data_IF_128936270318
#
_entry.id   IF_128936270318
#
_cell.length_a   1.000
_cell.length_b   1.000
_cell.length_c   1.000
_cell.angle_alpha   90.00
_cell.angle_beta   90.00
_cell.angle_gamma   90.00
#
_symmetry.space_group_name_H-M   'P 1'
#
loop_
_entity.id
_entity.type
_entity.pdbx_description
1 polymer ?
#
# COMPACT_ATOMS: atom_id res chain seq x y z
N UNK A 1 20.63 25.64 3.38
CA UNK A 1 20.61 24.22 2.90
C UNK A 1 19.66 23.92 1.71
N UNK A 2 19.99 23.45 0.54
CA UNK A 2 19.46 23.07 -0.30
C UNK A 2 18.72 21.97 -0.48
N UNK A 3 17.41 21.88 -0.89
CA UNK A 3 16.84 20.65 -0.88
C UNK A 3 15.82 20.60 -2.13
N UNK A 4 16.27 19.24 -3.07
CA UNK A 4 15.15 18.82 -4.57
C UNK A 4 14.17 18.21 -4.22
N UNK A 5 13.00 19.05 -4.36
CA UNK A 5 11.94 17.65 -4.45
C UNK A 5 11.40 17.70 -6.06
N UNK A 6 11.47 16.06 -5.77
CA UNK A 6 10.94 15.42 -7.41
C UNK A 6 9.65 15.28 -7.33
N UNK A 7 9.05 15.19 -8.54
CA UNK A 7 7.61 14.55 -8.56
C UNK A 7 6.80 15.78 -7.56
N UNK A 8 7.22 16.64 -7.62
CA UNK A 8 6.71 17.91 -6.61
C UNK A 8 4.93 18.04 -7.56
N UNK A 9 3.63 17.84 -6.69
CA UNK A 9 2.25 18.22 -7.43
C UNK A 9 2.05 19.59 -6.50
N UNK A 10 1.71 20.35 -8.29
CA UNK A 10 1.62 21.69 -7.90
C UNK A 10 0.17 21.74 -7.32
N UNK A 11 -0.87 20.73 -7.73
CA UNK A 11 -2.34 21.28 -6.69
C UNK A 11 -2.57 20.34 -4.94
N UNK A 12 -1.48 20.34 -4.55
CA UNK A 12 -1.19 19.69 -3.31
C UNK A 12 -0.17 19.81 -2.45
N UNK A 13 0.98 20.09 -2.98
CA UNK A 13 2.27 20.19 -2.32
C UNK A 13 3.04 21.09 -2.29
N UNK A 14 2.68 21.56 -3.47
CA UNK A 14 3.79 22.80 -3.73
C UNK A 14 3.93 24.24 -2.73
N UNK A 15 2.45 24.23 -2.63
CA UNK A 15 2.05 25.74 -1.27
C UNK A 15 3.08 25.12 0.19
N UNK A 16 2.79 23.79 0.34
CA UNK A 16 3.39 23.52 1.34
C UNK A 16 4.78 23.70 1.50
N UNK A 17 5.68 23.66 0.35
CA UNK A 17 6.63 23.10 0.29
C UNK A 17 7.45 24.67 0.54
N UNK A 18 6.59 25.78 -0.19
CA UNK A 18 7.20 27.10 -0.20
C UNK A 18 7.02 28.08 1.40
N UNK A 19 6.04 26.95 1.78
CA UNK A 19 4.97 27.89 3.26
C UNK A 19 6.66 27.42 3.98
N UNK A 20 7.14 26.25 4.00
CA UNK A 20 7.97 25.17 5.26
C UNK A 20 9.56 26.00 4.51
N UNK A 21 9.82 26.29 3.14
CA UNK A 21 10.99 27.12 2.83
C UNK A 21 10.98 28.35 3.31
N UNK A 22 10.32 29.21 3.92
CA UNK A 22 10.34 30.36 4.20
C UNK A 22 10.06 30.04 5.77
N UNK A 23 9.51 28.93 6.58
CA UNK A 23 9.58 29.11 7.95
C UNK A 23 11.01 28.26 8.59
N UNK A 24 11.82 27.51 7.66
CA UNK A 24 12.77 27.06 7.67
C UNK A 24 13.95 27.45 7.60
N UNK A 25 14.03 28.45 6.53
CA UNK A 25 15.18 29.40 6.23
C UNK A 25 16.03 28.47 5.04
N UNK A 26 15.49 27.22 4.56
CA UNK A 26 15.99 26.44 3.62
C UNK A 26 15.63 27.04 1.96
N UNK A 27 16.30 26.86 1.16
CA UNK A 27 16.40 26.66 -0.05
C UNK A 27 15.63 25.57 -0.76
N UNK A 28 14.34 25.37 -1.53
CA UNK A 28 14.05 24.66 -2.05
C UNK A 28 13.39 24.88 -3.53
N UNK A 29 14.23 23.84 -4.10
CA UNK A 29 13.81 23.28 -5.74
C UNK A 29 13.10 22.47 -5.82
N UNK A 30 11.65 22.99 -6.28
CA UNK A 30 10.98 22.32 -7.10
C UNK A 30 10.50 21.68 -8.04
N UNK A 31 10.64 20.55 -8.74
CA UNK A 31 10.55 19.79 -9.71
C UNK A 31 9.07 18.64 -9.81
N UNK A 32 8.55 18.93 -11.12
CA UNK A 32 7.48 18.31 -11.28
C UNK A 32 7.69 16.75 -12.11
N UNK A 33 9.19 17.07 -12.58
CA UNK A 33 9.93 15.76 -13.10
C UNK A 33 9.84 14.41 -12.34
N UNK A 34 9.90 13.02 -12.86
CA UNK A 34 10.80 11.78 -11.64
C UNK A 34 12.36 12.64 -11.56
N UNK A 35 12.75 11.56 -10.46
CA UNK A 35 14.12 11.28 -9.99
C UNK A 35 14.40 10.33 -11.14
N UNK A 36 15.29 11.08 -12.53
CA UNK A 36 16.17 10.08 -13.23
C UNK A 36 17.56 10.82 -13.89
N UNK A 37 18.31 9.87 -14.37
CA UNK A 37 19.52 10.01 -15.12
C UNK A 37 19.68 11.45 -15.19
N UNK A 38 18.85 11.84 -16.35
CA UNK A 38 18.60 12.74 -17.15
C UNK A 38 18.52 14.20 -16.31
N UNK A 39 17.19 14.10 -14.99
CA UNK A 39 17.01 14.84 -14.40
C UNK A 39 18.20 14.89 -12.85
N UNK A 40 18.35 14.60 -12.70
CA UNK A 40 19.36 14.23 -11.17
C UNK A 40 20.49 15.51 -11.23
N UNK A 41 20.80 15.69 -12.57
CA UNK A 41 21.60 16.93 -12.40
C UNK A 41 20.74 18.25 -11.72
N UNK A 42 19.83 18.52 -11.82
CA UNK A 42 18.92 19.58 -11.01
C UNK A 42 19.16 19.12 -9.51
N UNK A 43 19.34 18.00 -8.85
CA UNK A 43 20.17 18.29 -7.69
C UNK A 43 21.16 18.30 -7.11
N UNK A 44 22.09 18.98 -8.20
CA UNK A 44 23.52 19.55 -7.58
C UNK A 44 23.46 20.68 -6.76
N UNK A 45 24.20 20.60 -5.97
CA UNK A 45 23.98 21.39 -4.54
C UNK A 45 23.40 21.20 -3.58
N UNK A 46 22.37 20.33 -3.69
CA UNK A 46 21.12 20.07 -2.55
C UNK A 46 22.14 18.95 -1.73
N UNK A 47 21.90 18.92 -0.31
CA UNK A 47 22.01 17.96 0.73
C UNK A 47 21.26 16.94 0.48
N UNK A 48 20.29 17.34 0.35
CA UNK A 48 18.66 16.16 0.57
C UNK A 48 17.77 16.61 -0.96
N UNK A 49 17.84 15.33 -1.06
CA UNK A 49 16.48 15.49 -2.20
C UNK A 49 15.20 14.57 -1.47
N UNK A 50 14.16 15.31 -2.28
CA UNK A 50 12.50 14.43 -1.81
C UNK A 50 11.99 13.69 -2.80
N UNK A 51 11.60 12.21 -2.86
CA UNK A 51 10.91 11.78 -3.79
C UNK A 51 9.69 11.15 -3.60
N UNK A 52 8.95 10.44 -4.08
CA UNK A 52 7.83 10.06 -3.85
C UNK A 52 7.86 8.22 -4.25
N UNK A 53 7.84 7.68 -5.11
CA UNK A 53 7.73 6.05 -5.17
C UNK A 53 8.76 5.69 -6.72
N UNK A 54 9.13 6.25 -7.17
CA UNK A 54 9.66 6.23 -8.32
C UNK A 54 11.21 5.34 -8.20
N UNK A 55 11.51 4.35 -9.12
CA UNK A 55 12.48 3.12 -8.62
C UNK A 55 13.57 3.96 -8.40
N UNK A 56 14.73 3.63 -7.06
CA UNK A 56 16.03 4.22 -7.17
C UNK A 56 17.00 3.53 -7.33
N UNK A 57 17.32 2.63 -8.26
CA UNK A 57 18.28 1.90 -8.27
C UNK A 57 20.02 2.34 -8.18
N UNK A 58 20.95 1.49 -7.83
CA UNK A 58 22.52 1.62 -7.47
C UNK A 58 23.15 2.56 -7.95
N UNK A 59 22.76 2.30 -9.60
CA UNK A 59 23.56 3.70 -10.66
C UNK A 59 22.31 5.11 -10.68
N UNK A 60 21.64 4.91 -10.45
CA UNK A 60 20.51 6.20 -10.34
C UNK A 60 21.46 7.21 -8.49
N UNK A 61 22.20 6.44 -7.47
CA UNK A 61 21.81 6.68 -6.05
C UNK A 61 23.81 7.28 -6.51
N UNK A 62 24.21 6.10 -7.28
CA UNK A 62 25.46 6.68 -7.54
C UNK A 62 25.71 8.42 -7.95
N UNK A 63 24.56 8.50 -9.23
CA UNK A 63 24.99 9.47 -9.49
C UNK A 63 24.17 10.66 -8.72
N UNK A 64 23.60 10.89 -8.17
CA UNK A 64 22.93 11.31 -6.83
C UNK A 64 23.79 11.69 -5.96
N UNK A 65 24.68 10.76 -5.43
CA UNK A 65 25.90 10.53 -4.60
C UNK A 65 27.30 11.26 -5.17
N UNK A 66 27.12 11.24 -6.41
CA UNK A 66 28.31 12.35 -7.38
C UNK A 66 28.11 13.73 -7.06
N UNK A 67 26.98 13.84 -7.27
CA UNK A 67 26.06 15.37 -7.36
C UNK A 67 25.86 15.91 -5.59
N UNK A 68 26.54 14.81 -4.50
CA UNK A 68 26.93 15.61 -3.15
C UNK A 68 25.58 15.57 -2.31
N UNK A 69 24.32 14.36 -2.60
CA UNK A 69 23.22 14.03 -2.21
C UNK A 69 23.83 13.44 -0.82
N UNK A 70 23.26 13.78 -0.01
CA UNK A 70 23.59 12.64 1.52
C UNK A 70 22.07 12.35 1.69
N UNK A 71 21.11 13.06 1.97
CA UNK A 71 19.92 12.42 2.37
C UNK A 71 18.86 12.69 1.21
N UNK A 72 17.98 11.04 1.26
CA UNK A 72 17.11 10.76 0.62
C UNK A 72 15.63 10.93 1.61
N UNK A 73 14.72 11.42 1.56
CA UNK A 73 13.49 11.51 2.10
C UNK A 73 12.62 10.82 0.51
N UNK A 74 11.69 9.49 1.65
CA UNK A 74 10.50 9.54 0.59
C UNK A 74 9.26 10.00 1.39
N UNK A 75 8.26 10.68 0.12
CA UNK A 75 7.01 11.15 0.58
C UNK A 75 6.02 9.88 0.61
N UNK A 76 6.15 8.83 1.46
CA UNK A 76 5.65 7.72 1.13
C UNK A 76 6.20 6.49 2.61
N UNK A 77 5.14 5.82 3.28
CA UNK A 77 5.78 4.85 4.20
C UNK A 77 6.33 3.42 3.36
N UNK A 78 6.40 3.34 2.67
CA UNK A 78 6.66 2.08 1.91
C UNK A 78 8.05 2.74 0.82
N UNK A 79 9.20 2.19 1.12
CA UNK A 79 10.47 2.53 0.62
C UNK A 79 11.21 1.62 -0.58
N UNK A 80 10.60 0.51 -0.31
CA UNK A 80 11.25 -0.37 -1.44
C UNK A 80 11.51 -0.64 -2.91
N UNK A 81 11.03 0.65 -3.12
CA UNK A 81 11.70 1.49 -4.38
C UNK A 81 13.08 2.18 -4.56
N UNK A 82 13.39 1.86 -3.25
CA UNK A 82 14.84 2.71 -3.33
C UNK A 82 15.72 1.20 -2.79
N UNK A 83 16.77 0.93 -3.36
CA UNK A 83 18.15 0.26 -3.17
C UNK A 83 18.92 0.36 -1.91
N UNK A 84 18.45 0.42 -0.99
CA UNK A 84 18.97 0.60 0.36
C UNK A 84 20.39 0.07 0.70
N UNK A 85 20.66 -0.69 -0.26
CA UNK A 85 21.81 -1.52 0.11
C UNK A 85 23.65 -0.72 -0.69
N UNK A 86 22.39 -0.17 -1.68
CA UNK A 86 23.41 0.67 -2.62
C UNK A 86 23.12 2.30 -1.71
N UNK A 87 22.53 2.76 -1.46
CA UNK A 87 22.32 3.88 -0.32
C UNK A 87 23.39 3.62 0.85
N UNK A 88 23.21 2.38 1.46
CA UNK A 88 24.66 2.54 2.73
C UNK A 88 25.87 2.48 2.32
N UNK A 89 26.26 2.23 1.26
CA UNK A 89 27.41 1.84 0.46
C UNK A 89 27.82 3.07 -0.07
N UNK A 90 27.26 4.28 -0.33
CA UNK A 90 27.12 5.36 -0.56
C UNK A 90 27.24 6.42 0.46
N UNK A 91 26.80 6.05 1.64
CA UNK A 91 27.02 6.76 2.65
C UNK A 91 25.05 7.67 2.81
N UNK A 92 24.11 7.52 1.93
CA UNK A 92 23.56 7.94 1.64
C UNK A 92 22.50 7.20 2.96
N UNK A 93 21.72 8.27 3.63
CA UNK A 93 20.69 7.75 4.45
C UNK A 93 19.22 8.23 4.28
N UNK A 94 18.67 7.41 4.40
CA UNK A 94 17.35 7.06 3.77
C UNK A 94 15.91 7.13 4.71
N UNK A 95 15.30 8.15 4.62
CA UNK A 95 14.59 8.05 5.53
C UNK A 95 13.13 8.29 4.82
N UNK A 96 11.96 8.04 5.46
CA UNK A 96 10.65 7.73 5.23
C UNK A 96 9.67 8.72 5.83
N UNK A 97 8.45 9.20 5.06
CA UNK A 97 7.35 9.93 6.10
C UNK A 97 6.37 8.69 7.26
N UNK A 98 6.46 8.95 8.36
CA UNK A 98 5.55 7.98 9.52
C UNK A 98 4.08 8.51 9.60
N UNK A 99 3.48 9.02 8.15
CA UNK A 99 1.89 9.56 8.66
C UNK A 99 1.29 8.10 9.08
N UNK A 100 -0.22 9.13 9.48
CA UNK A 100 -1.25 7.81 10.24
C UNK A 100 -1.46 7.20 9.64
N UNK A 101 -2.24 5.73 10.37
CA UNK A 101 -2.29 4.44 9.54
C UNK A 101 -3.93 4.77 8.90
N UNK A 102 -4.68 5.90 9.71
CA UNK A 102 -5.81 5.98 9.27
C UNK A 102 -6.37 6.31 7.80
N UNK A 103 -5.62 6.62 6.76
CA UNK A 103 -6.50 7.11 5.90
C UNK A 103 -5.98 6.07 4.57
N UNK A 104 -4.95 5.38 5.32
CA UNK A 104 -4.99 4.06 4.36
C UNK A 104 -5.87 2.61 4.88
N UNK A 105 -6.35 2.37 6.48
CA UNK A 105 -7.19 1.85 7.10
C UNK A 105 -8.81 2.04 6.82
N UNK A 106 -9.07 3.60 6.76
CA UNK A 106 -10.54 3.65 6.26
C UNK A 106 -10.58 3.15 4.65
N UNK A 107 -9.68 3.79 3.67
CA UNK A 107 -9.66 3.11 2.56
C UNK A 107 -9.92 1.56 2.46
N UNK A 108 -8.92 0.76 2.83
CA UNK A 108 -9.31 -0.57 3.01
C UNK A 108 -10.69 -0.97 3.50
N UNK A 109 -11.19 -0.14 4.65
CA UNK A 109 -12.34 -0.63 4.65
C UNK A 109 -13.31 -0.58 3.94
N UNK A 110 -13.44 0.50 3.10
CA UNK A 110 -13.94 1.06 2.40
C UNK A 110 -14.43 0.30 1.03
N UNK A 111 -12.90 -0.73 0.74
CA UNK A 111 -12.97 -0.97 -0.37
C UNK A 111 -13.69 -2.70 0.01
N UNK A 112 -13.62 -3.03 1.21
CA UNK A 112 -13.83 -4.55 1.69
C UNK A 112 -15.97 -3.98 1.64
N UNK A 113 -16.04 -3.14 2.13
CA UNK A 113 -17.74 -2.52 1.70
C UNK A 113 -18.26 -2.38 0.64
N UNK A 114 -17.30 -1.88 -0.18
CA UNK A 114 -17.83 -1.45 -1.71
C UNK A 114 -17.80 -2.70 -2.22
N UNK A 115 -16.88 -4.33 -2.01
CA UNK A 115 -17.09 -4.99 -2.69
C UNK A 115 -17.87 -6.07 -2.22
N UNK A 116 -18.09 -6.34 -0.88
CA UNK A 116 -19.67 -7.35 -0.65
C UNK A 116 -20.61 -7.02 -0.87
N UNK A 117 -20.60 -5.43 -1.24
CA UNK A 117 -22.07 -4.70 -1.63
C UNK A 117 -22.28 -4.45 -3.15
N UNK A 118 -21.10 -5.23 -3.64
CA UNK A 118 -21.12 -4.96 -5.67
C UNK A 118 -21.43 -3.58 -5.80
N UNK A 119 -20.80 -2.33 -5.00
CA UNK A 119 -21.13 -1.13 -5.40
C UNK A 119 -20.44 -0.07 -7.04
N UNK A 120 -19.53 -0.83 -7.50
CA UNK A 120 -18.98 -0.03 -8.93
C UNK A 120 -20.25 -1.13 -9.64
N UNK A 121 -20.88 -2.18 -9.53
CA UNK A 121 -21.97 -2.57 -10.38
C UNK A 121 -23.28 -1.98 -10.72
N UNK A 122 -23.68 -1.76 -8.84
CA UNK A 122 -24.53 -0.60 -8.56
C UNK A 122 -24.63 1.00 -9.40
N UNK A 123 -23.58 1.22 -9.18
CA UNK A 123 -22.90 2.74 -9.84
C UNK A 123 -23.17 2.71 -11.25
N UNK A 124 -22.56 1.45 -11.99
CA UNK A 124 -22.10 1.33 -13.36
C UNK A 124 -23.77 1.55 -13.82
N UNK A 125 -24.79 0.74 -13.44
CA UNK A 125 -26.23 0.38 -13.70
C UNK A 125 -26.93 1.87 -13.59
N UNK A 126 -26.88 2.63 -12.30
CA UNK A 126 -27.21 3.84 -11.82
C UNK A 126 -27.00 4.50 -12.84
N UNK A 127 -26.20 4.72 -13.34
CA UNK A 127 -25.28 5.74 -14.42
C UNK A 127 -26.00 5.39 -15.72
N UNK A 128 -26.84 4.38 -16.13
CA UNK A 128 -27.84 4.22 -17.12
C UNK A 128 -28.95 4.06 -16.77
N UNK A 129 -29.38 4.17 -15.57
CA UNK A 129 -30.75 4.06 -15.13
C UNK A 129 -31.44 2.77 -15.25
N UNK A 130 -30.63 1.94 -15.27
CA UNK A 130 -31.11 0.46 -14.78
C UNK A 130 -30.92 0.18 -13.57
N UNK A 131 -32.25 0.09 -12.51
CA UNK A 131 -32.62 -0.09 -11.18
C UNK A 131 -32.63 -1.50 -11.22
N UNK A 132 -32.73 -2.84 -12.23
CA UNK A 132 -33.07 -3.71 -11.36
C UNK A 132 -31.85 -4.58 -10.57
N UNK A 133 -32.04 -5.03 -9.42
CA UNK A 133 -31.88 -6.20 -8.48
C UNK A 133 -30.57 -7.25 -8.90
N UNK A 134 -31.70 -7.91 -10.17
CA UNK A 134 -30.55 -9.03 -10.67
C UNK A 134 -29.41 -8.69 -10.63
N UNK A 135 -28.42 -9.68 -9.69
CA UNK A 135 -27.02 -10.18 -10.06
C UNK A 135 -26.46 -9.23 -9.06
N UNK A 136 -27.04 -7.87 -8.43
CA UNK A 136 -27.20 -6.77 -7.61
C UNK A 136 -26.59 -7.43 -6.39
N UNK A 137 -26.86 -8.65 -5.70
CA UNK A 137 -27.14 -9.10 -4.39
C UNK A 137 -25.87 -9.01 -3.35
N UNK A 138 -25.61 -8.07 -2.62
CA UNK A 138 -24.81 -8.43 -1.62
C UNK A 138 -24.64 -8.98 -0.80
N UNK A 139 -23.65 -9.25 0.04
CA UNK A 139 -23.62 -10.16 1.52
C UNK A 139 -23.02 -9.11 3.01
N UNK A 140 -23.60 -10.01 4.08
CA UNK A 140 -23.53 -9.30 5.00
C UNK A 140 -22.16 -9.12 5.37
N UNK A 141 -21.27 -7.88 6.25
CA UNK A 141 -19.98 -7.91 6.91
C UNK A 141 -20.02 -8.95 7.75
N UNK A 142 -21.43 -9.08 8.67
CA UNK A 142 -21.32 -9.63 9.95
C UNK A 142 -20.86 -11.46 9.61
N UNK A 143 -21.97 -11.80 8.90
CA UNK A 143 -21.60 -12.93 8.28
C UNK A 143 -20.36 -13.66 7.87
N UNK A 144 -19.27 -12.75 7.50
CA UNK A 144 -18.20 -12.74 6.86
C UNK A 144 -17.06 -12.68 7.70
N UNK A 145 -15.96 -13.88 7.28
CA UNK A 145 -14.55 -13.74 7.72
C UNK A 145 -13.72 -12.78 7.52
N UNK A 146 -13.33 -11.90 7.71
CA UNK A 146 -12.13 -11.20 7.26
C UNK A 146 -10.77 -11.80 7.58
N UNK A 147 -9.62 -11.68 7.12
CA UNK A 147 -8.55 -11.94 7.09
C UNK A 147 -7.70 -10.98 6.93
N UNK A 148 -7.05 -10.31 7.66
CA UNK A 148 -6.08 -9.39 7.31
C UNK A 148 -4.56 -9.79 7.61
N UNK A 149 -3.83 -9.69 6.36
CA UNK A 149 -2.14 -10.42 6.52
C UNK A 149 -1.31 -9.05 6.59
N UNK A 150 -0.41 -9.15 7.41
CA UNK A 150 0.36 -7.75 8.02
C UNK A 150 -0.59 -7.35 9.00
N UNK A 151 0.18 -7.36 10.53
CA UNK A 151 -0.76 -6.20 11.68
C UNK A 151 0.10 -5.69 12.33
N UNK A 152 0.80 -4.62 11.37
CA UNK A 152 1.40 -3.34 11.33
C UNK A 152 0.38 -2.07 11.87
N UNK A 153 0.85 -1.06 11.61
CA UNK A 153 0.18 -0.07 12.14
C UNK A 153 -0.82 0.27 11.46
N UNK A 154 -1.12 -0.12 9.72
CA UNK A 154 -2.50 -0.37 9.15
C UNK A 154 -3.38 -1.54 8.97
N UNK A 155 -2.53 -2.55 9.14
CA UNK A 155 -3.45 -3.82 9.41
C UNK A 155 -4.45 -3.66 10.77
N UNK A 156 -3.74 -3.55 12.05
CA UNK A 156 -4.15 -2.92 13.65
C UNK A 156 -5.15 -2.24 13.14
N UNK A 157 -5.36 -1.23 12.37
CA UNK A 157 -6.14 -0.01 12.64
C UNK A 157 -7.31 -0.52 11.79
N UNK A 158 -7.47 -1.12 10.91
CA UNK A 158 -8.86 -2.13 9.71
C UNK A 158 -8.91 -2.87 10.97
N UNK A 159 -8.26 -4.15 11.11
CA UNK A 159 -9.11 -4.91 12.36
C UNK A 159 -9.75 -4.34 13.55
N UNK A 160 -8.92 -3.27 13.85
CA UNK A 160 -10.13 -1.65 14.95
C UNK A 160 -11.50 -1.58 14.17
N UNK A 161 -11.51 -1.25 13.01
CA UNK A 161 -12.24 -0.49 11.94
C UNK A 161 -13.49 -1.17 12.05
N UNK A 162 -12.92 -2.65 11.66
CA UNK A 162 -13.68 -3.83 11.39
C UNK A 162 -14.49 -4.48 12.84
N UNK A 163 -13.82 -3.94 13.55
CA UNK A 163 -14.45 -4.57 15.55
C UNK A 163 -16.25 -4.35 15.24
N UNK A 164 -16.77 -2.92 14.81
CA UNK A 164 -18.14 -2.54 15.03
C UNK A 164 -18.75 -3.20 14.10
N UNK A 165 -18.56 -3.63 13.15
CA UNK A 165 -19.22 -4.92 11.98
C UNK A 165 -19.54 -6.44 12.72
N UNK A 166 -19.13 -7.13 13.52
CA UNK A 166 -19.56 -7.77 14.16
C UNK A 166 -18.99 -9.55 13.25
N UNK A 167 -18.04 -9.17 12.42
CA UNK A 167 -17.45 -9.70 11.45
C UNK A 167 -16.54 -10.89 12.19
N UNK A 168 -16.51 -12.29 11.80
CA UNK A 168 -15.01 -12.73 12.33
C UNK A 168 -13.98 -12.17 11.68
N UNK A 169 -12.86 -12.10 12.74
CA UNK A 169 -11.49 -11.13 12.14
C UNK A 169 -10.29 -12.33 12.57
N UNK A 170 -9.89 -12.75 11.54
CA UNK A 170 -8.52 -13.73 11.75
C UNK A 170 -7.20 -12.51 11.61
N UNK A 171 -6.14 -13.17 11.37
CA UNK A 171 -4.98 -12.44 11.03
C UNK A 171 -3.28 -13.43 11.18
N UNK A 172 -2.90 -13.06 10.18
CA UNK A 172 -1.53 -13.60 9.85
C UNK A 172 -0.39 -12.38 10.09
N UNK A 173 0.64 -12.55 10.74
CA UNK A 173 1.99 -11.60 10.82
C UNK A 173 3.08 -12.73 11.01
N UNK A 174 3.69 -12.62 10.90
CA UNK A 174 5.57 -13.01 11.14
C UNK A 174 5.68 -12.82 12.79
N UNK A 175 5.74 -11.73 13.05
CA UNK A 175 5.46 -11.22 14.21
C UNK A 175 3.54 -10.80 15.10
N UNK A 176 3.24 -11.39 15.51
CA UNK A 176 1.98 -11.61 16.55
C UNK A 176 2.19 -10.29 17.54
N UNK A 177 0.73 -9.35 17.13
CA UNK A 177 0.77 -8.33 18.40
C UNK A 177 -0.47 -8.49 19.27
N UNK A 178 -0.19 -8.32 20.52
CA UNK A 178 -0.60 -9.02 21.39
C UNK A 178 -2.38 -7.95 21.89
N UNK A 179 -2.18 -7.13 21.42
CA UNK A 179 -3.35 -5.63 21.55
C UNK A 179 -4.17 -6.13 20.27
N UNK A 180 -3.34 -7.03 19.14
CA UNK A 180 -4.73 -7.07 18.22
C UNK A 180 -5.40 -8.78 19.00
N UNK A 181 -4.45 -9.38 19.42
CA UNK A 181 -5.11 -11.00 20.27
C UNK A 181 -5.99 -10.27 20.73
N UNK A 182 -5.36 -9.46 21.80
CA UNK A 182 -6.64 -8.86 22.93
C UNK A 182 -7.82 -7.88 22.16
N UNK A 183 -7.69 -7.59 21.42
CA UNK A 183 -9.32 -7.22 20.43
C UNK A 183 -10.23 -8.31 19.97
N UNK A 184 -9.94 -9.51 20.50
CA UNK A 184 -10.41 -10.59 19.93
C UNK A 184 -10.70 -11.16 18.66
N UNK A 185 -9.17 -11.07 17.86
CA UNK A 185 -8.60 -10.86 16.32
C UNK A 185 -7.69 -12.62 16.99
N UNK A 186 -8.00 -14.03 15.97
CA UNK A 186 -7.58 -15.00 15.92
C UNK A 186 -6.04 -15.13 14.93
N UNK A 187 -5.19 -14.81 15.46
CA UNK A 187 -3.99 -15.87 14.27
C UNK A 187 -4.16 -17.06 13.96
N UNK A 188 -3.49 -16.79 12.72
CA UNK A 188 -3.73 -17.81 11.63
C UNK A 188 -2.71 -17.90 10.89
N UNK A 189 -2.12 -19.67 10.19
CA UNK A 189 -1.61 -19.47 10.08
C UNK A 189 -1.85 -19.35 8.04
N UNK A 190 -0.99 -19.18 7.33
CA UNK A 190 -1.41 -18.84 6.17
C UNK A 190 -2.25 -19.72 5.24
N UNK A 191 -1.97 -21.15 5.48
CA UNK A 191 -3.03 -22.20 4.94
C UNK A 191 -4.56 -21.91 5.58
N UNK A 192 -4.79 -22.01 6.90
CA UNK A 192 -5.96 -21.52 7.34
C UNK A 192 -6.52 -20.19 7.00
N UNK A 193 -5.70 -19.41 6.81
CA UNK A 193 -6.08 -17.81 6.22
C UNK A 193 -6.72 -18.07 4.39
N UNK A 194 -6.13 -19.27 4.07
CA UNK A 194 -6.84 -19.26 2.80
C UNK A 194 -8.34 -19.83 2.53
N UNK A 195 -8.26 -20.72 3.73
CA UNK A 195 -9.11 -22.16 3.78
C UNK A 195 -10.61 -21.05 4.89
N UNK A 196 -10.11 -20.08 5.53
CA UNK A 196 -11.11 -19.33 6.62
C UNK A 196 -11.75 -18.25 6.17
N UNK A 197 -10.83 -17.25 5.43
CA UNK A 197 -11.31 -15.83 5.03
C UNK A 197 -12.47 -15.88 3.69
N UNK A 198 -13.48 -14.67 3.75
CA UNK A 198 -13.97 -14.91 2.85
C UNK A 198 -13.75 -13.51 2.30
N UNK A 199 -13.29 -12.61 2.78
CA UNK A 199 -12.20 -11.43 2.14
C UNK A 199 -10.82 -11.72 3.03
N UNK A 200 -10.18 -11.25 2.24
CA UNK A 200 -8.19 -11.04 2.77
C UNK A 200 -7.68 -10.10 2.56
N UNK A 201 -7.47 -8.92 3.22
CA UNK A 201 -7.12 -7.94 3.36
C UNK A 201 -4.94 -7.47 3.43
N UNK A 202 -4.82 -7.23 2.57
CA UNK A 202 -3.10 -7.15 2.67
C UNK A 202 -2.57 -6.05 2.85
N UNK A 203 -1.62 -5.84 4.02
CA UNK A 203 -1.19 -4.75 4.84
C UNK A 203 0.03 -5.20 4.87
N UNK A 204 1.23 -6.15 4.37
CA UNK A 204 2.63 -6.13 4.49
C UNK A 204 2.97 -5.56 3.44
N UNK A 205 4.67 -5.37 4.32
CA UNK A 205 5.48 -4.77 3.45
C UNK A 205 5.91 -6.58 2.26
N UNK A 206 6.76 -5.74 1.20
CA UNK A 206 7.10 -6.75 -0.11
C UNK A 206 8.45 -7.05 0.37
N UNK A 207 8.63 -8.09 0.28
CA UNK A 207 10.13 -8.93 0.33
C UNK A 207 10.02 -10.10 -0.67
N UNK A 208 11.30 -10.59 -0.73
CA UNK A 208 11.81 -11.81 -1.73
C UNK A 208 10.78 -12.98 -1.19
N UNK A 209 10.76 -12.80 0.49
CA UNK A 209 9.79 -14.47 0.39
C UNK A 209 8.58 -13.90 0.68
N UNK A 210 7.74 -13.14 0.28
CA UNK A 210 6.25 -12.76 0.19
C UNK A 210 5.66 -12.27 -1.01
N UNK A 211 6.83 -12.42 -2.49
CA UNK A 211 6.72 -12.19 -4.18
C UNK A 211 5.85 -13.22 -4.31
N UNK A 212 4.35 -12.64 -4.97
CA UNK A 212 3.76 -13.50 -5.21
C UNK A 212 3.31 -14.43 -4.18
N UNK A 213 2.65 -14.54 -3.09
CA UNK A 213 2.32 -14.69 -2.15
C UNK A 213 1.20 -15.23 -2.35
N UNK A 214 -0.12 -14.56 -2.90
CA UNK A 214 -1.27 -14.80 -3.47
C UNK A 214 -0.90 -14.94 -5.10
N UNK A 215 -0.39 -16.20 -5.51
CA UNK A 215 -0.21 -17.05 -6.45
C UNK A 215 -1.63 -18.07 -6.51
N UNK A 216 -1.27 -18.93 -7.49
CA UNK A 216 -2.07 -20.30 -7.78
C UNK A 216 -2.22 -21.51 -6.80
N UNK A 217 -1.14 -21.79 -6.23
CA UNK A 217 -1.52 -22.74 -4.91
C UNK A 217 -2.84 -21.86 -4.00
N UNK A 218 -2.23 -20.67 -3.73
CA UNK A 218 -2.58 -19.94 -2.46
C UNK A 218 -3.80 -19.22 -3.30
N UNK A 219 -4.38 -18.88 -4.27
CA UNK A 219 -6.13 -19.12 -4.51
C UNK A 219 -6.45 -20.54 -4.71
N UNK A 220 -5.79 -21.94 -5.42
CA UNK A 220 -6.50 -23.10 -5.14
C UNK A 220 -7.20 -23.14 -3.87
N UNK A 221 -6.37 -23.08 -3.01
CA UNK A 221 -7.15 -22.95 -1.12
C UNK A 221 -8.07 -22.12 -0.56
N UNK A 222 -8.41 -21.42 -1.63
CA UNK A 222 -9.05 -20.27 -1.14
C UNK A 222 -10.47 -20.89 -1.30
N UNK A 223 -11.35 -19.72 -0.57
CA UNK A 223 -13.00 -19.97 -0.86
C UNK A 223 -13.32 -20.02 -2.12
N UNK A 224 -14.11 -20.29 -2.46
CA UNK A 224 -14.75 -20.22 -3.82
C UNK A 224 -15.68 -18.89 -3.59
N UNK A 225 -15.27 -17.73 -4.85
CA UNK A 225 -15.57 -16.22 -4.62
C UNK A 225 -15.11 -15.33 -3.49
N UNK A 226 -14.51 -15.44 -3.18
CA UNK A 226 -13.17 -14.85 -2.11
C UNK A 226 -13.01 -13.62 -2.26
N UNK A 227 -12.78 -12.52 -2.08
CA UNK A 227 -12.54 -11.06 -2.17
C UNK A 227 -10.77 -10.68 -1.66
N UNK A 228 -10.18 -10.24 -2.38
CA UNK A 228 -8.77 -10.22 -1.95
C UNK A 228 -8.71 -8.50 -2.58
N UNK A 229 -8.48 -7.73 -1.21
CA UNK A 229 -8.33 -6.09 -0.59
C UNK A 229 -6.20 -6.28 -0.51
N UNK A 230 -5.92 -5.24 -2.29
CA UNK A 230 -4.76 -4.78 -1.57
C UNK A 230 -4.37 -3.54 -1.76
N UNK A 231 -4.17 -2.61 -0.56
CA UNK A 231 -3.87 -1.51 -0.85
C UNK A 231 -2.10 -1.45 -0.30
N UNK A 232 -1.40 -2.94 0.18
CA UNK A 232 -0.01 -2.67 0.19
C UNK A 232 0.53 -2.54 -1.01
N UNK A 233 1.31 -3.49 -1.76
CA UNK A 233 1.83 -3.20 -2.55
C UNK A 233 1.33 -4.66 -3.99
N UNK A 234 1.69 -4.25 -5.13
CA UNK A 234 0.78 -5.11 -6.42
C UNK A 234 1.62 -6.82 -6.20
N UNK A 235 3.25 -6.24 -6.31
CA UNK A 235 3.83 -7.82 -6.14
C UNK A 235 3.82 -8.67 -5.11
N UNK A 236 2.86 -8.64 -3.72
CA UNK A 236 2.21 -9.36 -2.84
C UNK A 236 1.19 -10.66 -3.99
N UNK A 237 0.93 -10.26 -5.10
CA UNK A 237 -0.07 -11.06 -5.93
C UNK A 237 0.35 -11.24 -7.52
N UNK A 238 0.14 -12.30 -7.86
CA UNK A 238 0.32 -13.19 -8.91
C UNK A 238 -0.25 -12.90 -10.07
N UNK A 239 -0.24 -11.65 -10.73
CA UNK A 239 -1.53 -11.16 -11.69
C UNK A 239 -1.63 -11.76 -12.38
N UNK A 240 -1.34 -13.13 -13.22
CA UNK A 240 -1.77 -14.14 -14.16
C UNK A 240 -2.75 -14.87 -13.28
N UNK A 241 -1.87 -14.93 -12.08
CA UNK A 241 -2.93 -16.00 -11.31
C UNK A 241 -3.96 -15.74 -10.88
N UNK A 242 -4.33 -14.47 -10.73
CA UNK A 242 -4.95 -13.68 -10.11
C UNK A 242 -6.40 -13.27 -11.41
N UNK A 243 -6.34 -13.08 -12.14
CA UNK A 243 -6.45 -12.92 -13.67
C UNK A 243 -7.45 -14.46 -14.22
N UNK A 244 -6.78 -15.34 -13.62
CA UNK A 244 -7.49 -16.83 -13.68
C UNK A 244 -8.33 -17.51 -12.69
N UNK A 245 -8.08 -16.51 -11.53
CA UNK A 245 -9.34 -16.89 -10.42
C UNK A 245 -10.48 -16.25 -10.41
N UNK A 246 -10.35 -14.96 -11.21
CA UNK A 246 -11.44 -14.23 -11.50
C UNK A 246 -12.15 -14.73 -12.77
N UNK A 247 -11.80 -15.26 -13.66
CA UNK A 247 -12.03 -15.88 -14.79
C UNK A 247 -12.79 -17.35 -14.55
N UNK A 248 -12.57 -18.19 -13.88
CA UNK A 248 -13.02 -18.89 -13.19
C UNK A 248 -14.44 -18.88 -12.30
N UNK A 249 -14.10 -17.97 -11.30
CA UNK A 249 -15.22 -17.41 -10.38
C UNK A 249 -14.72 -17.73 -9.34
N UNK A 250 -13.15 -18.23 -9.07
CA UNK A 250 -12.61 -18.42 -7.43
C UNK A 250 -12.58 -17.27 -6.79
N UNK A 251 -12.36 -16.57 -7.78
CA UNK A 251 -12.68 -14.76 -7.16
C UNK A 251 -13.46 -13.71 -7.38
N UNK A 252 -14.10 -13.42 -6.28
CA UNK A 252 -15.43 -12.80 -6.46
C UNK A 252 -15.47 -11.28 -6.81
#
# INVERSE_FOLDING_TARGET
MKITVYNCRDFDERELFLKYEKELGVEIQLCTCAPTQESAALSQGSLCISIITTAMPAELLETFASYGVKYIVTRSIGYDHIDIAAAKRLGITIANSPYGPNGVADYATMLILMTIRKMKSIEMRGAVQDYTLKGLQGRELKDLTVGVIGTGRIGRTVLSNLSGFGCKRIAYDIYENDEVKKSGVHYVTLDEMWQQADVISLHAPLTEENHHMIGEDAISKMKDGVMIINTARGGLIDSEALIRGIESGKIG
#
